data_IF_100961901269
#
_entry.id   IF_100961901269
#
_cell.length_a   1.000
_cell.length_b   1.000
_cell.length_c   1.000
_cell.angle_alpha   90.00
_cell.angle_beta   90.00
_cell.angle_gamma   90.00
#
_symmetry.space_group_name_H-M   'P 1'
#
loop_
_entity.id
_entity.type
_entity.pdbx_description
1 polymer ?
#
# COMPACT_ATOMS: atom_id res chain seq x y z
N UNK A 1 -44.32 31.79 -8.23
CA UNK A 1 -44.32 30.08 -7.68
C UNK A 1 -43.03 30.29 -8.25
N UNK A 2 -41.69 30.05 -7.33
CA UNK A 2 -41.68 30.52 -5.54
C UNK A 2 -41.21 28.98 -5.45
N UNK A 3 -40.14 28.66 -5.58
CA UNK A 3 -39.52 27.45 -5.12
C UNK A 3 -38.24 27.57 -4.34
N UNK A 4 -38.02 27.73 -3.30
CA UNK A 4 -37.22 27.71 -2.27
C UNK A 4 -35.76 28.29 -2.09
N UNK A 5 -35.93 29.57 -1.77
CA UNK A 5 -34.68 29.76 -0.78
C UNK A 5 -34.54 29.18 0.24
N UNK A 6 -33.21 28.62 0.81
CA UNK A 6 -32.28 28.40 1.79
C UNK A 6 -31.70 26.89 1.96
N UNK A 7 -30.73 27.01 2.09
CA UNK A 7 -29.78 27.03 3.27
C UNK A 7 -28.78 28.05 2.58
N UNK A 8 -28.12 28.82 3.21
CA UNK A 8 -26.98 29.64 3.98
C UNK A 8 -26.75 29.00 5.31
N UNK A 9 -25.76 27.89 5.29
CA UNK A 9 -25.67 27.40 6.34
C UNK A 9 -23.85 27.07 6.76
N UNK A 10 -23.26 27.19 7.65
CA UNK A 10 -21.58 27.37 7.80
C UNK A 10 -20.73 27.40 6.36
N UNK A 11 -19.86 27.84 6.62
CA UNK A 11 -18.80 28.10 6.21
C UNK A 11 -18.03 27.00 5.55
N UNK A 12 -18.65 26.12 5.22
CA UNK A 12 -18.15 24.93 4.54
C UNK A 12 -16.80 24.83 3.86
N UNK A 13 -15.82 24.33 4.87
CA UNK A 13 -14.32 24.71 4.81
C UNK A 13 -13.93 23.30 3.36
N UNK A 14 -13.56 23.35 2.66
CA UNK A 14 -12.60 22.23 1.46
C UNK A 14 -11.51 21.88 1.86
N UNK A 15 -11.38 20.88 2.17
CA UNK A 15 -9.91 20.46 2.60
C UNK A 15 -9.49 19.81 1.43
N UNK A 16 -8.38 20.18 0.19
CA UNK A 16 -8.00 19.59 -0.31
C UNK A 16 -6.72 18.19 0.28
N UNK A 17 -6.34 17.05 -0.11
CA UNK A 17 -5.56 16.38 -0.08
C UNK A 17 -5.25 15.36 -1.53
N UNK A 18 -4.04 15.49 -1.43
CA UNK A 18 -3.18 15.24 -2.96
C UNK A 18 -1.99 14.12 -2.37
N UNK A 19 -1.79 13.28 -2.92
CA UNK A 19 -0.85 12.23 -3.02
C UNK A 19 -0.29 11.84 -4.30
N UNK A 20 1.49 11.72 -4.08
CA UNK A 20 2.15 11.31 -5.23
C UNK A 20 3.12 10.38 -4.94
N UNK A 21 3.24 9.20 -5.47
CA UNK A 21 4.12 8.27 -5.95
C UNK A 21 5.58 9.02 -6.46
N UNK A 22 6.29 8.79 -5.75
CA UNK A 22 7.87 8.87 -6.08
C UNK A 22 8.40 8.62 -7.44
N UNK A 23 7.19 8.54 -8.58
CA UNK A 23 8.07 8.25 -9.87
C UNK A 23 6.71 9.38 -10.99
N UNK A 24 5.35 10.35 -10.31
CA UNK A 24 4.82 10.69 -11.13
C UNK A 24 5.17 12.65 -10.70
N UNK A 25 4.90 13.24 -11.83
CA UNK A 25 5.65 14.63 -12.21
C UNK A 25 4.18 15.53 -11.90
N UNK A 26 3.28 14.70 -11.74
CA UNK A 26 1.82 15.16 -11.77
C UNK A 26 1.22 16.15 -10.25
N UNK A 27 2.22 16.05 -9.72
CA UNK A 27 1.79 17.09 -8.61
C UNK A 27 1.04 18.40 -8.59
N UNK A 28 1.80 19.24 -9.55
CA UNK A 28 0.99 20.39 -10.19
C UNK A 28 -0.69 20.35 -10.75
N UNK A 29 -0.75 19.25 -11.11
CA UNK A 29 -2.20 19.19 -12.12
C UNK A 29 -3.23 19.13 -11.17
N UNK A 30 -2.68 18.18 -9.45
CA UNK A 30 -3.89 17.72 -8.41
C UNK A 30 -4.19 19.07 -7.88
N UNK A 31 -2.81 20.03 -7.32
CA UNK A 31 -2.99 21.12 -6.91
C UNK A 31 -3.84 22.24 -7.30
N UNK A 32 -3.73 22.17 -8.98
CA UNK A 32 -4.59 23.35 -9.40
C UNK A 32 -5.86 23.09 -9.68
N UNK A 33 -5.84 21.77 -9.67
CA UNK A 33 -7.33 20.94 -9.69
C UNK A 33 -8.34 21.48 -8.30
N UNK A 34 -7.50 21.25 -7.09
CA UNK A 34 -7.88 21.47 -5.69
C UNK A 34 -7.88 22.77 -5.54
N UNK A 35 -7.42 23.94 -6.49
CA UNK A 35 -7.30 25.02 -5.99
C UNK A 35 -8.62 25.56 -6.52
N UNK A 36 -8.74 25.05 -7.80
CA UNK A 36 -9.94 25.06 -8.92
C UNK A 36 -10.91 24.93 -8.33
N UNK A 37 -11.13 23.79 -7.03
CA UNK A 37 -12.29 23.54 -7.09
C UNK A 37 -12.53 24.31 -5.65
N UNK A 38 -11.66 25.12 -5.08
CA UNK A 38 -11.93 26.44 -4.25
C UNK A 38 -11.96 25.75 -2.57
N UNK A 39 -10.20 24.53 -2.84
CA UNK A 39 -9.80 24.51 -1.88
C UNK A 39 -8.81 25.23 -0.79
N UNK A 40 -9.54 25.47 0.72
CA UNK A 40 -8.74 26.80 1.20
C UNK A 40 -7.56 26.19 1.73
N UNK A 41 -7.19 24.87 2.31
CA UNK A 41 -6.19 23.86 2.65
C UNK A 41 -5.72 23.29 1.63
N UNK A 42 -4.86 22.42 1.18
CA UNK A 42 -4.31 21.08 0.54
C UNK A 42 -2.96 20.55 1.47
N UNK A 43 -3.58 19.06 1.59
CA UNK A 43 -2.39 18.91 2.45
C UNK A 43 -1.99 17.39 1.43
N UNK A 44 -0.88 17.31 1.54
CA UNK A 44 -0.14 16.66 0.37
C UNK A 44 0.96 15.27 1.32
N UNK A 45 0.99 14.26 0.73
CA UNK A 45 1.34 12.99 1.06
C UNK A 45 2.42 12.29 0.07
N UNK A 46 3.96 12.54 0.69
CA UNK A 46 4.95 11.84 -0.72
C UNK A 46 5.19 10.32 -0.03
N UNK A 47 4.95 9.51 -0.98
CA UNK A 47 5.18 7.94 -0.87
C UNK A 47 6.26 7.58 -1.37
N UNK A 48 7.38 7.28 -0.39
CA UNK A 48 8.61 6.47 -0.74
C UNK A 48 8.37 5.16 -0.54
N UNK A 49 8.27 4.26 -1.41
CA UNK A 49 8.40 2.83 -0.77
C UNK A 49 6.56 2.45 -0.18
N UNK A 50 7.31 1.11 0.58
CA UNK A 50 6.00 0.50 0.90
C UNK A 50 5.50 1.08 2.22
N UNK A 51 6.35 1.31 3.07
CA UNK A 51 5.39 1.93 4.42
C UNK A 51 5.40 3.74 4.17
N UNK A 52 4.20 3.97 3.54
CA UNK A 52 3.60 5.37 3.33
C UNK A 52 3.21 5.67 4.56
N UNK A 53 4.12 6.40 5.74
CA UNK A 53 3.79 7.53 6.41
C UNK A 53 2.29 8.16 5.97
N UNK A 54 1.11 8.34 6.35
CA UNK A 54 0.13 8.94 6.08
C UNK A 54 -0.14 10.50 7.11
N UNK A 55 1.10 10.77 7.30
CA UNK A 55 1.26 11.93 8.17
C UNK A 55 0.48 13.26 7.55
N UNK A 56 0.55 13.92 6.46
CA UNK A 56 -0.68 14.29 5.31
C UNK A 56 -2.08 14.13 5.65
N UNK A 57 -2.46 13.02 5.37
CA UNK A 57 -3.76 12.56 5.66
C UNK A 57 -4.24 13.15 7.00
N UNK A 58 -3.34 11.95 7.73
CA UNK A 58 -4.11 12.20 9.11
C UNK A 58 -3.90 13.93 9.88
N UNK A 59 -3.06 14.37 9.33
CA UNK A 59 -3.02 16.32 9.88
C UNK A 59 -4.36 16.42 9.15
N UNK A 60 -4.71 16.18 7.73
CA UNK A 60 -6.09 16.37 6.95
C UNK A 60 -6.93 16.04 7.98
N UNK A 61 -6.95 15.05 8.54
CA UNK A 61 -8.34 14.80 9.12
C UNK A 61 -8.66 15.19 10.36
N UNK A 62 -7.01 15.47 11.45
CA UNK A 62 -6.82 16.31 12.68
C UNK A 62 -7.53 17.94 12.17
N UNK A 63 -7.35 18.21 10.97
CA UNK A 63 -7.32 19.72 11.19
C UNK A 63 -9.46 19.87 10.61
N UNK A 64 -10.12 18.72 9.74
CA UNK A 64 -11.48 18.75 9.62
C UNK A 64 -11.84 18.85 10.85
N UNK A 65 -13.08 19.76 10.53
CA UNK A 65 -14.42 19.93 11.66
C UNK A 65 -15.78 19.29 11.11
N UNK A 66 -16.92 19.17 12.24
CA UNK A 66 -17.65 18.56 11.42
C UNK A 66 -18.67 19.63 10.49
N UNK A 67 -19.06 18.98 9.29
CA UNK A 67 -19.42 20.00 8.34
C UNK A 67 -18.84 20.20 7.09
N UNK A 68 -17.24 19.93 7.24
CA UNK A 68 -16.13 20.28 6.48
C UNK A 68 -16.28 19.34 5.54
N UNK A 69 -15.70 19.59 3.86
CA UNK A 69 -15.79 18.71 2.90
C UNK A 69 -13.91 17.79 2.25
N UNK A 70 -13.72 17.21 2.70
CA UNK A 70 -12.65 16.50 2.19
C UNK A 70 -12.37 16.26 0.26
N UNK A 71 -11.63 17.29 -0.15
CA UNK A 71 -11.71 17.02 -1.54
C UNK A 71 -10.56 16.07 -2.22
N UNK A 72 -10.33 15.14 -3.09
CA UNK A 72 -9.62 14.82 -3.81
C UNK A 72 -9.74 14.56 -5.13
N UNK A 73 -8.45 14.17 -5.61
CA UNK A 73 -8.89 14.40 -6.86
C UNK A 73 -9.80 13.10 -8.11
N UNK A 74 -8.85 12.25 -6.98
CA UNK A 74 -9.24 10.91 -7.41
C UNK A 74 -9.54 9.61 -6.25
N UNK A 75 -10.38 9.06 -6.10
CA UNK A 75 -10.49 7.73 -5.04
C UNK A 75 -9.03 6.88 -5.13
N UNK A 76 -8.43 6.95 -6.18
CA UNK A 76 -7.08 5.97 -5.74
C UNK A 76 -6.03 6.44 -5.48
N UNK A 77 -6.12 7.81 -5.00
CA UNK A 77 -5.21 8.35 -4.14
C UNK A 77 -5.52 8.78 -2.44
N UNK A 78 -6.30 8.30 -2.19
CA UNK A 78 -6.90 8.02 -0.72
C UNK A 78 -6.52 6.76 -0.01
N UNK A 79 -6.22 5.69 -1.03
CA UNK A 79 -6.03 4.47 -0.45
C UNK A 79 -5.21 3.31 -1.67
N UNK A 80 -4.30 2.85 -1.04
CA UNK A 80 -3.64 1.65 -1.59
C UNK A 80 -4.23 0.79 -1.74
N UNK A 81 -5.39 0.30 -1.16
CA UNK A 81 -6.33 -0.92 -0.92
C UNK A 81 -7.15 -0.60 -0.74
N UNK A 82 -8.42 -1.01 -0.97
CA UNK A 82 -10.22 -0.50 -0.99
C UNK A 82 -10.81 -0.83 0.90
N UNK A 83 -10.20 -1.84 1.47
CA UNK A 83 -10.42 -1.51 2.81
C UNK A 83 -9.88 -0.43 3.15
N UNK A 84 -8.98 0.38 3.10
CA UNK A 84 -8.11 1.71 3.78
C UNK A 84 -9.07 2.72 3.23
N UNK A 85 -10.03 2.70 2.05
CA UNK A 85 -10.79 3.47 1.53
C UNK A 85 -12.21 3.69 2.25
N UNK A 86 -12.86 2.34 2.50
CA UNK A 86 -14.08 2.03 3.42
C UNK A 86 -14.13 2.53 4.71
N UNK A 87 -12.44 1.79 5.35
CA UNK A 87 -11.81 2.68 6.58
C UNK A 87 -12.01 4.22 6.68
N UNK A 88 -12.00 4.66 6.10
CA UNK A 88 -11.32 6.19 5.85
C UNK A 88 -12.95 6.60 5.92
N UNK A 89 -13.84 6.33 4.64
CA UNK A 89 -15.02 6.88 4.76
C UNK A 89 -15.57 6.46 6.05
N UNK A 90 -15.93 5.75 6.73
CA UNK A 90 -16.77 5.11 7.68
C UNK A 90 -16.21 5.99 9.10
N UNK A 91 -14.80 6.79 8.89
CA UNK A 91 -14.28 7.31 9.83
C UNK A 91 -14.47 8.69 9.62
N UNK A 92 -14.66 9.21 8.31
CA UNK A 92 -15.06 10.27 7.92
C UNK A 92 -16.83 10.88 8.26
N UNK A 93 -17.47 9.65 7.86
CA UNK A 93 -19.01 9.55 8.45
C UNK A 93 -19.19 9.73 9.90
N UNK A 94 -18.43 9.24 10.71
CA UNK A 94 -18.26 9.32 12.25
C UNK A 94 -17.92 10.59 12.74
N UNK A 95 -17.25 11.28 12.18
CA UNK A 95 -16.67 12.27 12.05
C UNK A 95 -17.74 13.84 11.63
N UNK A 96 -18.44 13.68 10.53
CA UNK A 96 -19.72 13.75 9.49
C UNK A 96 -18.58 14.97 9.19
N UNK A 97 -17.38 14.78 8.52
CA UNK A 97 -17.11 15.09 7.24
C UNK A 97 -17.04 14.11 6.38
N UNK A 98 -17.77 15.16 4.79
CA UNK A 98 -17.73 14.70 3.65
C UNK A 98 -16.88 14.48 2.94
N UNK A 99 -16.92 13.56 1.89
CA UNK A 99 -15.63 13.18 0.73
C UNK A 99 -16.66 13.74 -0.64
N UNK A 100 -15.78 14.23 -1.01
CA UNK A 100 -16.16 15.04 -2.59
C UNK A 100 -14.60 14.20 -3.30
N UNK A 101 -14.88 13.64 -4.39
CA UNK A 101 -13.82 13.10 -5.41
C UNK A 101 -14.23 14.39 -7.27
N UNK A 102 -13.38 15.13 -7.35
CA UNK A 102 -13.41 15.85 -8.52
C UNK A 102 -13.51 14.44 -9.56
N UNK A 103 -12.54 13.56 -10.13
CA UNK A 103 -12.79 13.04 -11.36
C UNK A 103 -13.89 12.16 -11.40
N UNK A 104 -14.26 11.37 -10.14
CA UNK A 104 -15.14 10.35 -10.07
C UNK A 104 -16.50 10.71 -9.83
N UNK A 105 -16.40 12.15 -10.03
CA UNK A 105 -18.28 12.67 -9.44
C UNK A 105 -18.49 12.24 -8.35
N UNK A 106 -17.86 11.72 -7.48
CA UNK A 106 -18.69 11.08 -6.01
C UNK A 106 -18.70 12.12 -4.93
N UNK A 107 -19.47 12.56 -4.11
CA UNK A 107 -20.05 13.58 -3.15
C UNK A 107 -20.34 12.65 -2.13
N UNK A 108 -20.12 12.21 -1.13
CA UNK A 108 -21.21 11.56 0.24
C UNK A 108 -21.72 12.51 0.98
N UNK A 109 -22.43 13.53 0.34
CA UNK A 109 -22.90 14.10 1.03
C UNK A 109 -24.47 14.21 0.47
N UNK A 110 -24.65 13.43 -0.50
CA UNK A 110 -25.44 13.05 -1.14
C UNK A 110 -25.90 11.67 -0.63
N UNK A 111 -26.84 11.53 -0.48
CA UNK A 111 -27.70 9.58 -0.16
C UNK A 111 -26.84 8.72 -1.93
N UNK A 112 -27.14 9.40 -3.04
CA UNK A 112 -26.91 8.73 -4.37
C UNK A 112 -25.32 8.37 -4.18
N UNK A 113 -23.91 9.50 -3.71
CA UNK A 113 -22.87 9.14 -3.81
C UNK A 113 -22.27 8.11 -2.84
N UNK A 114 -23.01 8.31 -1.56
CA UNK A 114 -22.81 7.22 -0.17
C UNK A 114 -23.24 6.00 -0.81
N UNK A 115 -24.08 5.90 -1.29
CA UNK A 115 -24.88 4.60 -2.02
C UNK A 115 -23.59 3.80 -3.14
N UNK A 116 -23.12 4.60 -4.35
CA UNK A 116 -22.14 4.74 -5.36
C UNK A 116 -20.97 4.20 -4.62
N UNK A 117 -20.49 4.71 -3.82
CA UNK A 117 -19.34 4.98 -2.80
C UNK A 117 -19.10 3.18 -2.18
N UNK A 118 -20.36 2.86 -1.24
CA UNK A 118 -20.26 2.10 -0.87
C UNK A 118 -20.25 0.30 -1.57
N UNK A 119 -21.11 0.50 -3.05
CA UNK A 119 -20.66 -0.28 -4.50
C UNK A 119 -19.33 -0.60 -4.89
N UNK A 120 -19.05 0.65 -5.35
CA UNK A 120 -17.46 0.80 -5.71
C UNK A 120 -16.11 -0.20 -4.34
N UNK A 121 -16.57 0.06 -3.61
CA UNK A 121 -16.13 -0.39 -2.05
C UNK A 121 -16.20 -2.00 -2.46
N UNK A 122 -17.40 -2.29 -2.11
CA UNK A 122 -17.91 -3.90 -2.26
C UNK A 122 -17.16 -4.68 -3.69
N UNK A 123 -16.99 -3.71 -4.71
CA UNK A 123 -16.34 -4.18 -6.09
C UNK A 123 -14.73 -4.42 -6.04
N UNK A 124 -14.30 -3.71 -5.53
CA UNK A 124 -13.10 -3.35 -5.67
C UNK A 124 -12.48 -4.44 -4.52
N UNK A 125 -12.93 -4.62 -3.47
CA UNK A 125 -12.61 -5.99 -2.63
C UNK A 125 -13.02 -7.23 -3.35
N UNK A 126 -14.06 -7.29 -4.01
CA UNK A 126 -13.91 -8.69 -4.33
C UNK A 126 -13.05 -8.70 -5.66
N UNK A 127 -12.87 -7.87 -6.45
CA UNK A 127 -11.76 -7.88 -7.28
C UNK A 127 -10.33 -8.42 -6.96
N UNK A 128 -10.07 -7.89 -5.85
CA UNK A 128 -8.92 -8.32 -4.79
C UNK A 128 -9.00 -9.52 -4.79
N UNK A 129 -9.80 -10.29 -3.95
CA UNK A 129 -10.30 -11.68 -3.51
C UNK A 129 -10.18 -12.51 -4.73
N UNK A 130 -10.68 -12.04 -5.85
CA UNK A 130 -10.28 -12.93 -7.09
C UNK A 130 -9.15 -12.66 -7.72
N UNK A 131 -8.23 -11.84 -7.70
CA UNK A 131 -7.00 -11.96 -8.08
C UNK A 131 -6.06 -12.80 -6.89
N UNK A 132 -6.24 -12.84 -5.90
CA UNK A 132 -5.64 -13.63 -4.54
C UNK A 132 -6.18 -15.09 -5.12
N UNK A 133 -7.24 -15.73 -5.62
CA UNK A 133 -7.73 -17.08 -5.68
C UNK A 133 -7.15 -17.69 -7.05
N UNK A 134 -6.88 -16.25 -8.08
CA UNK A 134 -6.32 -16.92 -9.48
C UNK A 134 -4.54 -17.20 -8.69
N UNK A 135 -4.32 -16.22 -8.14
CA UNK A 135 -3.42 -16.99 -7.71
C UNK A 135 -3.01 -17.85 -7.04
N UNK A 136 -3.69 -18.20 -5.62
CA UNK A 136 -3.22 -19.24 -5.18
C UNK A 136 -3.79 -20.61 -5.94
N UNK A 137 -5.05 -20.71 -7.13
CA UNK A 137 -4.85 -21.63 -7.56
C UNK A 137 -4.03 -21.87 -8.55
N UNK A 138 -2.87 -21.05 -8.99
CA UNK A 138 -1.67 -21.06 -10.41
C UNK A 138 -0.61 -21.54 -9.53
N UNK A 139 -0.25 -21.11 -8.18
CA UNK A 139 1.14 -21.41 -7.24
C UNK A 139 0.38 -23.21 -6.75
N UNK A 140 -0.77 -23.64 -6.42
CA UNK A 140 -1.04 -24.89 -6.49
C UNK A 140 -0.73 -25.74 -7.60
N UNK A 141 -1.33 -24.99 -8.55
CA UNK A 141 -0.67 -25.67 -10.05
C UNK A 141 0.24 -25.92 -10.01
N UNK A 142 1.18 -24.92 -10.08
CA UNK A 142 2.83 -24.98 -10.21
C UNK A 142 3.34 -26.05 -9.23
N UNK A 143 2.85 -25.84 -8.04
CA UNK A 143 3.58 -26.84 -7.16
C UNK A 143 2.57 -28.45 -7.81
N UNK A 144 1.65 -29.06 -8.03
CA UNK A 144 0.99 -30.25 -8.32
C UNK A 144 2.51 -30.49 -9.71
N UNK A 145 2.89 -29.55 -10.42
CA UNK A 145 3.42 -29.64 -11.45
C UNK A 145 4.84 -30.09 -11.10
N UNK A 146 5.52 -29.81 -10.17
CA UNK A 146 6.64 -30.30 -9.98
C UNK A 146 7.74 -28.97 -9.16
N UNK A 147 6.96 -27.63 -9.31
CA UNK A 147 7.65 -26.49 -9.16
C UNK A 147 7.48 -25.64 -7.51
N UNK A 148 8.79 -25.87 -6.90
CA UNK A 148 9.50 -25.52 -5.72
C UNK A 148 9.32 -23.86 -6.29
N UNK A 149 8.45 -22.97 -4.94
CA UNK A 149 8.46 -21.83 -4.79
C UNK A 149 9.54 -21.06 -4.11
N UNK A 150 9.44 -20.02 -3.83
CA UNK A 150 10.95 -19.34 -2.94
C UNK A 150 11.27 -19.11 -3.35
N UNK A 151 12.58 -18.84 -2.34
CA UNK A 151 13.72 -18.42 -2.49
C UNK A 151 15.12 -19.08 -2.98
N UNK A 152 15.71 -19.43 -4.01
CA UNK A 152 16.88 -20.20 -4.41
C UNK A 152 17.81 -20.83 -3.15
N UNK A 153 17.59 -21.92 -3.45
CA UNK A 153 18.62 -22.67 -2.12
C UNK A 153 20.33 -21.97 -2.55
N UNK A 154 20.80 -20.93 -1.67
CA UNK A 154 22.20 -20.44 -1.81
C UNK A 154 23.41 -21.95 -1.46
N UNK A 155 22.86 -22.62 -0.76
CA UNK A 155 23.98 -23.76 -0.80
C UNK A 155 23.57 -25.11 -1.58
N UNK A 156 24.17 -25.35 -2.77
CA UNK A 156 24.25 -26.39 -3.89
C UNK A 156 24.86 -27.66 -3.21
N UNK A 157 24.76 -29.10 -3.41
CA UNK A 157 25.25 -30.19 -3.02
C UNK A 157 27.09 -29.92 -3.35
N UNK A 158 27.01 -29.66 -4.44
CA UNK A 158 28.24 -29.34 -5.06
C UNK A 158 29.12 -28.44 -4.09
N UNK A 159 28.61 -27.19 -3.82
CA UNK A 159 29.25 -26.20 -2.69
C UNK A 159 29.29 -26.73 -1.02
N UNK A 160 28.44 -27.52 -1.14
CA UNK A 160 28.76 -28.51 0.47
C UNK A 160 30.02 -29.07 0.21
N UNK A 161 30.15 -29.84 -0.71
CA UNK A 161 31.27 -30.75 -0.77
C UNK A 161 32.23 -30.09 -1.03
N UNK A 162 32.50 -29.00 -1.51
CA UNK A 162 33.52 -28.23 -1.94
C UNK A 162 33.72 -27.43 -0.35
N UNK A 163 32.78 -26.92 0.41
CA UNK A 163 32.68 -26.58 1.54
C UNK A 163 33.86 -27.74 2.80
N UNK A 164 32.86 -28.32 2.65
CA UNK A 164 33.70 -30.04 3.66
C UNK A 164 35.25 -29.65 3.57
N UNK A 165 35.35 -29.94 1.88
CA UNK A 165 36.83 -30.03 1.78
C UNK A 165 37.72 -29.30 2.38
N UNK A 166 37.40 -27.79 2.23
CA UNK A 166 38.00 -26.99 2.25
C UNK A 166 38.25 -26.68 3.72
N UNK A 167 37.28 -27.24 4.77
CA UNK A 167 37.10 -26.69 6.18
C UNK A 167 37.85 -28.37 6.76
N UNK A 168 38.05 -29.20 5.85
CA UNK A 168 39.12 -30.50 6.19
C UNK A 168 40.93 -30.26 5.99
N UNK A 169 40.64 -29.36 5.16
CA UNK A 169 42.14 -29.24 4.34
C UNK A 169 42.44 -27.89 5.79
N UNK A 170 41.78 -27.67 6.43
CA UNK A 170 42.23 -26.97 7.54
C UNK A 170 41.70 -24.66 7.24
N UNK A 171 41.16 -24.76 6.08
CA UNK A 171 40.89 -23.66 5.52
C UNK A 171 39.95 -22.60 6.62
N UNK A 172 39.75 -21.36 7.29
CA UNK A 172 39.32 -20.77 8.23
C UNK A 172 37.55 -20.48 7.31
N UNK A 173 36.72 -20.88 8.47
CA UNK A 173 35.28 -21.03 8.19
C UNK A 173 34.71 -19.85 7.26
N UNK A 174 35.95 -18.09 7.40
CA UNK A 174 35.13 -17.23 7.13
C UNK A 174 35.69 -17.40 6.03
N UNK A 175 36.79 -17.63 4.87
CA UNK A 175 37.53 -17.60 3.72
C UNK A 175 36.65 -18.59 3.14
N UNK A 176 36.05 -20.03 3.71
CA UNK A 176 35.44 -20.71 2.99
C UNK A 176 34.25 -20.45 2.53
N UNK A 177 33.44 -19.21 3.39
CA UNK A 177 31.98 -18.54 3.38
C UNK A 177 32.04 -17.46 2.01
N UNK A 178 33.14 -16.98 2.45
CA UNK A 178 33.63 -15.97 1.57
C UNK A 178 33.57 -16.21 -0.12
N UNK A 179 34.72 -17.85 -0.35
CA UNK A 179 35.18 -18.02 -1.54
C UNK A 179 33.68 -18.49 -2.27
N UNK A 180 32.54 -19.18 -1.38
CA UNK A 180 31.35 -19.82 -2.09
C UNK A 180 30.45 -18.84 -1.76
N UNK A 181 30.51 -17.34 -1.80
CA UNK A 181 29.08 -16.65 -1.97
C UNK A 181 28.42 -16.78 -1.09
N UNK A 182 28.43 -16.74 0.08
CA UNK A 182 27.23 -17.22 1.08
C UNK A 182 27.70 -16.77 2.33
N UNK A 183 26.94 -16.23 2.95
CA UNK A 183 27.04 -16.00 4.89
C UNK A 183 27.99 -16.89 5.54
N UNK A 184 28.73 -16.20 6.80
CA UNK A 184 29.25 -17.78 7.42
C UNK A 184 27.96 -18.52 8.23
N UNK A 185 26.89 -17.55 8.99
CA UNK A 185 25.68 -18.04 9.45
C UNK A 185 25.23 -19.16 8.22
N UNK A 186 25.24 -18.90 6.74
CA UNK A 186 24.19 -20.13 6.26
C UNK A 186 25.63 -21.12 5.89
N UNK A 187 26.68 -21.27 6.14
CA UNK A 187 27.68 -21.98 6.16
C UNK A 187 27.66 -23.10 7.52
N UNK A 188 27.72 -22.59 8.60
CA UNK A 188 27.77 -22.97 9.94
C UNK A 188 25.51 -23.91 9.79
N UNK A 189 24.94 -23.47 9.32
CA UNK A 189 23.83 -23.91 9.50
C UNK A 189 23.67 -25.49 8.53
N UNK A 190 24.58 -25.49 7.73
CA UNK A 190 25.00 -26.95 6.67
C UNK A 190 25.87 -27.67 7.08
N UNK A 191 26.36 -27.18 7.96
CA UNK A 191 28.55 -27.85 7.90
C UNK A 191 28.09 -27.34 9.70
N UNK A 192 27.82 -28.02 10.70
CA UNK A 192 28.23 -27.69 12.25
C UNK A 192 29.51 -27.41 12.32
N UNK A 193 30.05 -26.48 13.17
CA UNK A 193 30.91 -27.18 14.36
C UNK A 193 31.78 -28.49 14.64
N UNK A 194 30.78 -28.62 15.16
CA UNK A 194 30.52 -30.58 15.90
C UNK A 194 31.28 -31.83 15.11
N UNK A 195 30.98 -31.74 13.53
CA UNK A 195 31.26 -33.06 12.78
C UNK A 195 33.04 -32.83 12.87
N UNK A 196 34.13 -32.74 13.33
CA UNK A 196 35.21 -33.07 13.24
C UNK A 196 35.47 -34.15 13.69
N UNK A 197 35.35 -35.43 12.93
CA UNK A 197 35.28 -37.13 13.26
C UNK A 197 36.72 -36.81 13.08
N UNK A 198 37.84 -37.17 14.53
CA UNK A 198 39.05 -37.67 14.51
C UNK A 198 39.33 -38.78 13.86
#
# INVERSE_FOLDING_TARGET
MSFEKQQKGGECMLIGYARVSTADQDLSLQLDALTAAGCEKVFTDKASGTKANRDGLAEALAYAREGDSLVVWKLDRLGRSMKGLVDLAADLEARKVDLRSLTDGIDTKTAAGRFFFHVMAALAVMERELILERTRAGLEAARRAGRVGGRKRAMTPAKLESARKLLDAGTPPKDVASSLGVSIATLYRHVPAGEREQ
#
